data_IF_532366535465
#
_entry.id   IF_532366535465
#
_cell.length_a   1.000
_cell.length_b   1.000
_cell.length_c   1.000
_cell.angle_alpha   90.00
_cell.angle_beta   90.00
_cell.angle_gamma   90.00
#
_symmetry.space_group_name_H-M   'P 1'
#
loop_
_entity.id
_entity.type
_entity.pdbx_description
1 polymer ?
#
# COMPACT_ATOMS: atom_id res chain seq x y z
N UNK A 1 -3.64 -27.91 -19.27
CA UNK A 1 -3.22 -27.76 -18.90
C UNK A 1 -3.32 -27.16 -18.10
N UNK A 2 -3.45 -27.07 -17.88
CA UNK A 2 -3.28 -26.94 -17.00
C UNK A 2 -3.32 -25.52 -16.65
N UNK A 3 -4.24 -25.37 -16.24
CA UNK A 3 -4.46 -24.28 -16.33
C UNK A 3 -3.87 -23.59 -15.14
N UNK A 4 -3.55 -23.82 -14.89
CA UNK A 4 -2.31 -23.01 -14.33
C UNK A 4 -2.90 -21.61 -13.97
N UNK A 5 -3.61 -21.66 -12.98
CA UNK A 5 -3.78 -20.45 -11.81
C UNK A 5 -2.64 -19.13 -12.13
N UNK A 6 -2.88 -18.76 -12.85
CA UNK A 6 -1.47 -17.51 -12.44
C UNK A 6 -2.21 -16.54 -11.30
N UNK A 7 -1.64 -16.96 -10.22
CA UNK A 7 -1.78 -15.56 -9.47
C UNK A 7 -1.54 -14.52 -9.72
N UNK A 8 -2.28 -13.33 -9.11
CA UNK A 8 -2.15 -11.87 -9.40
C UNK A 8 -0.88 -11.38 -9.27
N UNK A 9 -0.34 -10.89 -9.97
CA UNK A 9 1.00 -9.93 -8.97
C UNK A 9 1.01 -8.36 -8.58
N UNK A 10 1.65 -7.66 -7.81
CA UNK A 10 1.60 -6.55 -7.75
C UNK A 10 1.87 -5.57 -9.11
N UNK A 11 1.28 -4.52 -9.25
CA UNK A 11 1.52 -3.39 -10.58
C UNK A 11 1.22 -2.12 -10.03
N UNK A 12 2.09 -1.01 -10.52
CA UNK A 12 1.79 0.35 -10.27
C UNK A 12 0.14 0.43 -10.60
N UNK A 13 0.03 0.09 -11.59
CA UNK A 13 -1.35 0.33 -12.37
C UNK A 13 -2.56 0.09 -11.37
N UNK A 14 -2.09 -1.22 -10.53
CA UNK A 14 -3.39 -2.28 -9.76
C UNK A 14 -3.08 -1.13 -8.22
N UNK A 15 -2.07 -0.42 -8.27
CA UNK A 15 -2.16 0.10 -6.72
C UNK A 15 -2.47 1.42 -6.66
N UNK A 16 -2.27 2.04 -8.23
CA UNK A 16 -2.97 3.79 -8.36
C UNK A 16 -4.86 3.31 -8.46
N UNK A 17 -5.23 1.95 -8.95
CA UNK A 17 -6.24 1.81 -9.03
C UNK A 17 -7.17 1.50 -7.64
N UNK A 18 -6.59 0.68 -6.99
CA UNK A 18 -7.08 0.34 -5.25
C UNK A 18 -7.16 1.62 -4.56
N UNK A 19 -6.09 2.90 -5.07
CA UNK A 19 -6.18 3.93 -4.07
C UNK A 19 -7.43 4.83 -4.26
N UNK A 20 -7.90 4.60 -5.81
CA UNK A 20 -8.77 5.44 -6.32
C UNK A 20 -10.04 5.26 -6.07
N UNK A 21 -10.50 4.24 -5.46
CA UNK A 21 -11.25 3.79 -4.89
C UNK A 21 -11.22 2.45 -3.94
N UNK A 22 -10.52 2.66 -2.57
CA UNK A 22 -10.08 1.93 -1.92
C UNK A 22 -11.19 0.61 -1.36
N UNK A 23 -11.18 -0.63 -1.72
CA UNK A 23 -12.36 -1.74 -1.21
C UNK A 23 -11.70 -2.48 -0.86
N UNK A 24 -11.76 -2.96 0.97
CA UNK A 24 -10.80 -3.99 1.35
C UNK A 24 -11.19 -5.80 1.11
N UNK A 25 -12.31 -5.51 0.13
CA UNK A 25 -12.71 -6.75 -0.80
C UNK A 25 -12.02 -7.60 -1.66
N UNK A 26 -10.66 -6.13 -2.26
CA UNK A 26 -9.83 -6.22 -3.21
C UNK A 26 -8.43 -6.07 -3.03
N UNK A 27 -7.82 -6.56 -3.32
CA UNK A 27 -5.68 -5.97 -3.63
C UNK A 27 -5.38 -6.96 -2.81
N UNK A 28 -5.73 -8.11 -1.85
CA UNK A 28 -5.48 -8.47 -0.84
C UNK A 28 -3.93 -10.20 -1.30
N UNK A 29 -4.80 -10.70 -2.70
CA UNK A 29 -4.06 -11.47 -3.21
C UNK A 29 -2.73 -11.23 -4.03
N UNK A 30 -2.39 -10.33 -3.89
CA UNK A 30 -1.12 -9.65 -4.34
C UNK A 30 -0.34 -9.43 -2.94
N UNK A 31 -0.43 -10.06 -2.27
CA UNK A 31 0.31 -9.61 -0.65
C UNK A 31 0.38 -10.77 0.08
N UNK A 32 1.68 -11.14 0.61
CA UNK A 32 2.13 -12.59 1.07
C UNK A 32 1.57 -12.25 2.53
N UNK A 33 1.64 -13.55 2.30
CA UNK A 33 0.74 -13.88 4.02
C UNK A 33 2.06 -13.58 5.43
N UNK A 34 3.19 -13.59 4.97
CA UNK A 34 4.34 -12.96 6.12
C UNK A 34 4.24 -11.45 5.64
N UNK A 35 3.70 -10.64 5.14
CA UNK A 35 3.86 -9.18 4.58
C UNK A 35 4.56 -8.05 6.06
N UNK A 36 5.30 -7.56 5.65
CA UNK A 36 5.45 -6.75 6.95
C UNK A 36 5.29 -5.16 6.21
N UNK A 37 4.94 -4.78 7.15
CA UNK A 37 4.43 -2.76 7.00
C UNK A 37 4.98 -2.05 8.07
N UNK A 38 5.42 -0.87 7.52
CA UNK A 38 5.93 -0.03 8.93
C UNK A 38 5.26 1.05 8.05
N UNK A 39 4.40 1.91 9.30
CA UNK A 39 3.69 3.57 9.54
C UNK A 39 4.38 3.88 10.13
N UNK A 40 4.23 5.45 10.04
CA UNK A 40 4.59 6.60 10.58
C UNK A 40 4.34 6.63 11.77
N UNK A 41 4.98 6.67 12.68
CA UNK A 41 4.36 6.71 14.33
C UNK A 41 4.09 5.45 14.80
N UNK A 42 4.40 4.27 14.49
CA UNK A 42 4.35 2.66 15.00
C UNK A 42 5.81 2.97 15.74
N UNK A 43 5.89 2.15 16.80
CA UNK A 43 7.34 1.68 17.05
C UNK A 43 7.80 0.43 16.13
N UNK A 44 6.68 -0.27 16.26
CA UNK A 44 7.40 -1.55 15.66
C UNK A 44 6.36 -1.97 14.21
N UNK A 45 6.97 -3.03 13.61
CA UNK A 45 6.48 -3.28 11.95
C UNK A 45 4.88 -4.46 12.24
N UNK A 46 4.13 -3.80 11.39
CA UNK A 46 2.90 -4.42 11.45
C UNK A 46 3.16 -6.18 11.12
N UNK A 47 2.78 -7.04 11.15
CA UNK A 47 3.88 -8.50 11.01
C UNK A 47 2.05 -9.24 10.78
N UNK A 48 2.65 -9.50 9.23
CA UNK A 48 1.58 -10.83 8.66
C UNK A 48 0.65 -10.08 7.78
N UNK A 49 -0.65 -10.62 6.97
CA UNK A 49 -1.43 -10.57 6.44
C UNK A 49 -2.86 -10.19 7.31
N UNK A 50 -3.03 -10.50 8.43
CA UNK A 50 -4.21 -10.28 9.34
C UNK A 50 -4.30 -8.76 10.07
N UNK A 51 -2.70 -8.89 10.35
CA UNK A 51 -2.53 -7.62 11.12
C UNK A 51 -2.56 -6.52 10.16
N UNK A 52 -1.99 -6.93 9.12
CA UNK A 52 -1.87 -5.58 7.70
C UNK A 52 -2.75 -5.46 7.13
N UNK A 53 -4.07 -6.08 7.25
CA UNK A 53 -5.72 -5.58 6.65
C UNK A 53 -5.98 -5.25 7.49
N UNK A 54 -6.04 -5.24 9.21
CA UNK A 54 -6.48 -4.59 9.55
C UNK A 54 -6.20 -3.45 10.21
N UNK A 55 -4.87 -2.81 10.10
CA UNK A 55 -3.95 -2.01 10.09
C UNK A 55 -5.01 -1.04 8.97
N UNK A 56 -5.11 -1.47 7.45
CA UNK A 56 -5.80 -1.12 6.56
C UNK A 56 -7.21 -0.63 6.86
N UNK A 57 -7.78 -1.35 7.27
CA UNK A 57 -9.29 -1.09 7.59
C UNK A 57 -9.28 -0.19 8.54
N UNK A 58 -8.43 -0.23 9.37
CA UNK A 58 -8.54 1.15 10.39
C UNK A 58 -8.13 2.56 9.75
N UNK A 59 -7.14 2.43 8.60
CA UNK A 59 -7.47 3.92 8.60
C UNK A 59 -8.40 4.00 7.64
N UNK A 60 -8.82 3.22 6.61
CA UNK A 60 -10.59 3.39 5.79
C UNK A 60 -11.25 3.65 6.58
N UNK A 61 -11.57 3.10 7.94
CA UNK A 61 -12.65 3.59 9.33
C UNK A 61 -12.54 4.93 9.31
N UNK A 62 -11.31 5.06 9.73
CA UNK A 62 -11.25 6.67 10.33
C UNK A 62 -11.16 8.10 8.93
N UNK A 63 -10.81 7.54 7.91
CA UNK A 63 -11.19 8.40 6.91
C UNK A 63 -11.59 7.62 5.64
N UNK A 64 -13.16 7.42 6.10
CA UNK A 64 -13.82 6.67 4.73
C UNK A 64 -13.81 7.05 3.26
N UNK A 65 -13.68 8.41 3.26
CA UNK A 65 -13.40 8.85 1.48
C UNK A 65 -12.12 9.21 1.39
N UNK A 66 -10.99 8.41 1.99
CA UNK A 66 -9.60 8.81 1.53
C UNK A 66 -9.53 8.12 -0.10
N UNK A 67 -8.52 8.85 -0.72
CA UNK A 67 -7.74 8.57 -1.86
C UNK A 67 -6.52 8.82 -1.87
N UNK A 68 -5.88 8.24 -3.09
CA UNK A 68 -4.52 8.69 -3.03
C UNK A 68 -4.46 8.90 -4.59
N UNK A 69 -4.00 9.34 -4.79
CA UNK A 69 -3.87 10.21 -6.17
C UNK A 69 -2.01 9.83 -7.13
N UNK A 70 -1.48 8.71 -7.62
CA UNK A 70 0.00 8.46 -8.24
C UNK A 70 0.76 9.89 -8.86
N UNK A 71 1.41 10.46 -8.10
CA UNK A 71 2.19 11.57 -9.30
C UNK A 71 3.15 10.80 -10.07
N UNK A 72 3.80 9.66 -9.54
CA UNK A 72 4.95 9.17 -10.04
C UNK A 72 5.45 8.08 -9.46
N UNK A 73 5.97 7.11 -10.00
CA UNK A 73 6.73 6.24 -9.42
C UNK A 73 8.13 5.13 -9.99
N UNK A 74 8.65 4.87 -9.65
CA UNK A 74 10.02 4.05 -10.32
C UNK A 74 10.00 2.46 -9.69
N UNK A 75 10.33 1.56 -10.46
CA UNK A 75 11.17 0.28 -10.10
C UNK A 75 12.60 0.05 -10.19
N UNK A 76 13.08 -0.55 -9.12
CA UNK A 76 14.13 -0.92 -9.54
C UNK A 76 14.36 -2.26 -9.08
N UNK A 77 15.32 -3.18 -9.40
CA UNK A 77 16.05 -4.65 -8.74
C UNK A 77 16.00 -4.23 -7.72
N UNK A 78 15.97 -5.20 -6.55
CA UNK A 78 16.73 -5.35 -5.23
C UNK A 78 17.70 -6.08 -5.43
N UNK A 79 18.35 -6.48 -3.90
CA UNK A 79 19.33 -7.42 -3.84
C UNK A 79 19.27 -8.78 -4.16
N UNK A 80 18.15 -9.17 -4.24
CA UNK A 80 17.94 -10.86 -4.20
C UNK A 80 17.38 -10.79 -6.19
N UNK A 81 17.54 -11.72 -6.60
CA UNK A 81 17.20 -11.52 -7.98
C UNK A 81 15.56 -11.56 -8.58
N UNK A 82 14.86 -12.37 -7.71
CA UNK A 82 13.41 -12.62 -7.58
C UNK A 82 12.60 -11.15 -7.07
N UNK A 83 13.09 -10.31 -6.68
CA UNK A 83 12.66 -9.03 -5.68
C UNK A 83 13.37 -7.42 -6.31
N UNK A 84 11.62 -6.79 -6.49
CA UNK A 84 12.17 -5.88 -6.65
C UNK A 84 11.76 -4.64 -5.79
N UNK A 85 12.13 -3.18 -5.62
CA UNK A 85 11.88 -2.26 -5.34
C UNK A 85 10.83 -1.05 -5.93
N UNK A 86 9.37 -0.78 -5.29
CA UNK A 86 8.68 -0.21 -6.38
C UNK A 86 8.18 1.28 -5.82
N UNK A 87 8.74 2.41 -5.38
CA UNK A 87 8.67 3.33 -5.41
C UNK A 87 7.40 4.33 -5.94
N UNK A 88 6.29 4.75 -5.10
CA UNK A 88 5.48 5.28 -5.63
C UNK A 88 5.10 6.58 -4.67
N UNK A 89 5.11 7.78 -5.88
CA UNK A 89 4.79 9.16 -4.91
C UNK A 89 3.65 9.52 -5.44
N UNK A 90 2.84 9.69 -4.08
CA UNK A 90 1.32 10.12 -4.13
C UNK A 90 1.11 11.24 -3.42
N UNK A 91 -0.33 11.81 -3.74
CA UNK A 91 -1.20 13.20 -3.06
C UNK A 91 -2.10 12.20 -2.54
N UNK A 92 -2.77 12.02 -1.40
CA UNK A 92 -3.63 11.79 -0.63
C UNK A 92 -4.55 13.16 0.00
N UNK A 93 -6.34 12.45 -0.36
CA UNK A 93 -7.51 13.66 0.03
C UNK A 93 -7.80 12.79 0.45
N UNK A 94 -8.79 13.37 1.62
CA UNK A 94 -10.03 12.95 2.76
C UNK A 94 -10.86 14.10 3.27
N UNK A 95 -11.79 13.49 3.97
CA UNK A 95 -12.47 14.80 4.89
C UNK A 95 -12.19 14.05 6.12
N UNK A 96 -12.05 15.40 7.56
CA UNK A 96 -11.60 15.16 8.93
C UNK A 96 -12.68 15.94 9.14
N UNK A 97 -12.39 16.62 10.83
CA UNK A 97 -13.81 16.77 11.72
C UNK A 97 -13.33 18.83 10.73
N UNK A 98 -12.21 18.99 10.72
CA UNK A 98 -12.04 20.08 10.09
C UNK A 98 -12.97 20.65 8.56
N UNK A 99 -13.19 19.81 7.71
CA UNK A 99 -13.51 19.87 6.60
C UNK A 99 -12.38 18.71 5.42
N UNK A 100 -11.91 19.32 4.10
CA UNK A 100 -10.93 18.52 3.94
C UNK A 100 -9.86 18.48 3.74
N UNK A 101 -8.65 17.61 3.65
CA UNK A 101 -7.53 17.76 3.90
C UNK A 101 -6.62 16.97 2.64
N UNK A 102 -5.77 17.95 3.20
CA UNK A 102 -4.36 16.88 1.58
C UNK A 102 -3.38 16.66 2.20
N UNK A 103 -2.53 15.07 2.02
CA UNK A 103 -1.35 15.25 2.21
C UNK A 103 -0.49 14.48 1.30
N UNK A 104 0.55 14.14 1.34
CA UNK A 104 1.87 13.81 0.14
C UNK A 104 2.60 12.40 1.34
N UNK A 105 2.59 11.41 0.17
CA UNK A 105 3.33 10.33 0.61
C UNK A 105 4.41 10.02 -0.36
N UNK A 106 5.12 9.16 0.12
CA UNK A 106 5.82 8.31 -0.82
C UNK A 106 6.72 6.88 0.09
N UNK A 107 5.88 5.70 -0.85
CA UNK A 107 5.83 4.55 -0.19
C UNK A 107 6.64 3.89 -1.19
N UNK A 108 7.68 3.09 -0.21
CA UNK A 108 8.47 1.66 -0.71
C UNK A 108 7.34 0.12 -0.91
N UNK A 109 7.45 -0.58 -1.90
CA UNK A 109 6.98 -1.86 -1.68
C UNK A 109 8.10 -3.14 -2.31
N UNK A 110 8.41 -3.74 -1.40
CA UNK A 110 9.24 -4.27 -1.97
C UNK A 110 7.89 -5.91 -2.46
N UNK A 111 8.90 -6.20 -3.71
CA UNK A 111 8.15 -7.46 -4.20
C UNK A 111 8.81 -8.87 -4.13
N UNK A 112 8.39 -9.91 -3.79
CA UNK A 112 9.88 -11.37 -4.65
C UNK A 112 8.51 -11.95 -5.18
N UNK A 113 8.74 -12.18 -6.49
CA UNK A 113 8.08 -13.16 -7.63
C UNK A 113 6.56 -11.96 -7.81
N UNK A 114 6.87 -10.83 -7.81
CA UNK A 114 5.51 -10.35 -8.00
C UNK A 114 4.78 -9.70 -6.73
N UNK A 115 4.95 -10.48 -5.64
CA UNK A 115 4.31 -10.83 -4.30
C UNK A 115 4.58 -9.53 -3.53
N UNK A 116 3.69 -8.59 -2.81
CA UNK A 116 4.33 -8.14 -2.04
C UNK A 116 4.82 -8.40 -0.79
N UNK A 117 5.83 -8.02 -0.38
CA UNK A 117 6.71 -8.77 0.95
C UNK A 117 7.04 -7.20 1.99
N UNK A 118 6.94 -6.56 1.64
CA UNK A 118 6.93 -5.09 2.54
C UNK A 118 6.73 -4.04 1.87
N UNK A 119 6.03 -3.58 2.92
CA UNK A 119 5.43 -2.18 2.34
C UNK A 119 5.92 -1.21 3.59
N UNK A 120 6.66 -0.34 3.00
CA UNK A 120 7.23 0.75 3.84
C UNK A 120 6.72 2.22 3.69
N UNK A 121 5.64 2.59 4.62
CA UNK A 121 4.59 3.86 4.22
C UNK A 121 5.02 4.77 4.72
N UNK A 122 5.21 6.00 4.32
CA UNK A 122 6.01 7.74 4.64
C UNK A 122 4.88 8.46 4.21
N UNK A 123 4.56 9.33 5.39
CA UNK A 123 3.56 10.59 5.13
C UNK A 123 3.81 11.23 6.77
N UNK A 124 3.78 12.52 6.52
CA UNK A 124 3.92 13.51 7.54
C UNK A 124 2.42 13.09 8.18
N UNK A 125 2.25 12.42 9.84
CA UNK A 125 0.98 12.14 10.44
C UNK A 125 0.22 13.65 10.58
N UNK A 126 1.18 14.59 10.78
CA UNK A 126 0.46 15.99 11.05
C UNK A 126 0.05 16.68 9.89
N UNK A 127 -0.40 16.01 8.80
CA UNK A 127 -1.10 16.62 7.70
C UNK A 127 -2.02 15.58 7.67
N UNK A 128 -2.51 14.78 9.02
CA UNK A 128 -3.50 13.59 8.44
C UNK A 128 -4.55 14.52 10.13
N UNK A 129 -5.59 14.46 10.22
CA UNK A 129 -6.43 15.15 11.13
C UNK A 129 -6.27 13.90 12.26
#
# INVERSE_FOLDING_TARGET
MTDTQTRPTFSVQGWADFWAAPDMSQGQDVLAEDIVGYWPGDHEPVRGLLAYAAKMADLLAAYPDIRLELVDSATVPANAADEELVFLHYVGQGTGPAGPFEFRGLDRVRTRDGIVVENVVRYDPSELP
#
